data_IF_660403836820
#
_entry.id   IF_660403836820
#
_cell.length_a   1.000
_cell.length_b   1.000
_cell.length_c   1.000
_cell.angle_alpha   90.00
_cell.angle_beta   90.00
_cell.angle_gamma   90.00
#
_symmetry.space_group_name_H-M   'P 1'
#
loop_
_entity.id
_entity.type
_entity.pdbx_description
1 polymer ?
#
# COMPACT_ATOMS: atom_id res chain seq x y z
N UNK A 1 34.12 28.93 55.68
CA UNK A 1 35.32 27.64 54.88
C UNK A 1 35.12 27.82 53.27
N UNK A 2 36.20 28.65 52.73
CA UNK A 2 36.15 28.47 51.44
C UNK A 2 36.26 27.18 50.56
N UNK A 3 36.04 27.51 49.74
CA UNK A 3 35.40 25.54 48.54
C UNK A 3 36.89 25.82 48.08
N UNK A 4 37.75 24.35 47.78
CA UNK A 4 38.94 24.59 47.79
C UNK A 4 39.05 25.04 46.16
N UNK A 5 39.89 25.49 45.39
CA UNK A 5 40.23 25.80 44.25
C UNK A 5 40.04 24.61 43.48
N UNK A 6 39.17 24.77 42.49
CA UNK A 6 39.19 23.59 40.98
C UNK A 6 40.40 23.02 40.59
N UNK A 7 40.13 21.80 40.74
CA UNK A 7 41.99 21.06 40.14
C UNK A 7 41.88 21.17 38.99
N UNK A 8 43.14 21.10 38.69
CA UNK A 8 43.49 21.68 37.42
C UNK A 8 43.11 20.14 36.62
N UNK A 9 42.23 20.49 35.22
CA UNK A 9 41.80 19.11 34.33
C UNK A 9 42.59 18.73 33.96
N UNK A 10 42.97 17.54 33.39
CA UNK A 10 44.28 17.33 32.44
C UNK A 10 44.05 17.30 31.23
N UNK A 11 45.08 17.16 30.70
CA UNK A 11 45.23 18.01 29.00
C UNK A 11 43.97 17.09 27.90
N UNK A 12 43.43 17.61 27.81
CA UNK A 12 42.61 16.99 26.65
C UNK A 12 43.37 16.25 25.63
N UNK A 13 43.11 15.49 24.84
CA UNK A 13 43.68 14.54 24.10
C UNK A 13 43.35 14.82 22.56
N UNK A 14 42.51 15.34 22.55
CA UNK A 14 41.86 16.24 21.01
C UNK A 14 41.05 15.05 20.44
N UNK A 15 40.88 14.33 20.81
CA UNK A 15 39.63 13.07 20.62
C UNK A 15 38.49 12.40 20.88
N UNK A 16 37.43 12.33 20.10
CA UNK A 16 36.02 12.08 20.18
C UNK A 16 35.74 10.69 20.18
N UNK A 17 35.17 10.42 21.15
CA UNK A 17 35.11 8.52 20.66
C UNK A 17 33.87 8.05 20.27
N UNK A 18 33.15 8.89 19.68
CA UNK A 18 31.89 8.55 18.72
C UNK A 18 32.25 8.81 17.68
N UNK A 19 33.35 10.05 16.80
CA UNK A 19 33.58 10.10 15.99
C UNK A 19 34.69 8.80 15.56
N UNK A 20 35.34 8.22 16.22
CA UNK A 20 36.25 7.00 16.38
C UNK A 20 35.31 6.02 15.91
N UNK A 21 33.74 6.04 16.67
CA UNK A 21 33.19 4.76 16.65
C UNK A 21 32.34 4.89 15.57
N UNK A 22 32.14 5.58 14.91
CA UNK A 22 30.97 5.88 13.61
C UNK A 22 32.07 5.63 12.95
N UNK A 23 33.28 6.04 12.83
CA UNK A 23 34.64 5.77 11.39
C UNK A 23 35.04 3.92 11.64
N UNK A 24 34.68 3.65 12.38
CA UNK A 24 35.00 2.07 13.06
C UNK A 24 33.98 1.25 12.37
N UNK A 25 32.47 2.46 12.49
CA UNK A 25 31.25 1.25 11.73
C UNK A 25 30.94 1.41 9.81
N UNK A 26 32.04 0.15 9.89
CA UNK A 26 31.73 -0.59 8.49
C UNK A 26 30.06 -0.98 8.46
N UNK A 27 29.94 -0.10 7.05
CA UNK A 27 28.35 -0.32 6.62
C UNK A 27 28.46 -2.09 6.42
N UNK A 28 27.27 -2.84 6.33
CA UNK A 28 27.15 -4.08 6.45
C UNK A 28 26.84 -4.21 4.63
N UNK A 29 27.41 -5.19 4.25
CA UNK A 29 27.19 -5.16 3.00
C UNK A 29 26.12 -5.42 2.69
N UNK A 30 25.55 -4.67 0.89
CA UNK A 30 24.51 -4.75 1.05
C UNK A 30 23.35 -6.23 0.52
N UNK A 31 22.11 -6.33 1.10
CA UNK A 31 21.63 -7.49 0.97
C UNK A 31 21.99 -8.24 -0.62
N UNK A 32 21.69 -9.48 -0.83
CA UNK A 32 21.84 -10.45 -2.05
C UNK A 32 20.27 -9.90 -2.66
N UNK A 33 20.13 -9.66 -4.11
CA UNK A 33 18.70 -9.22 -4.44
C UNK A 33 18.09 -10.69 -4.23
N UNK A 34 18.78 -11.54 -4.10
CA UNK A 34 17.56 -12.53 -3.76
C UNK A 34 16.53 -12.49 -2.40
N UNK A 35 17.34 -11.86 -1.35
CA UNK A 35 16.61 -11.51 -0.15
C UNK A 35 16.05 -10.68 0.11
N UNK A 36 16.27 -9.20 -0.85
CA UNK A 36 15.37 -8.12 -1.46
C UNK A 36 14.14 -8.82 -1.49
N UNK A 37 13.92 -9.50 -2.89
CA UNK A 37 12.91 -10.07 -3.65
C UNK A 37 12.33 -10.71 -2.80
N UNK A 38 12.36 -11.57 -1.53
CA UNK A 38 12.09 -12.44 -0.20
C UNK A 38 11.02 -11.39 0.27
N UNK A 39 12.08 -10.70 1.08
CA UNK A 39 11.43 -9.51 1.98
C UNK A 39 10.45 -8.71 1.23
N UNK A 40 10.45 -8.14 0.60
CA UNK A 40 9.63 -7.23 -0.48
C UNK A 40 8.50 -8.39 -0.91
N UNK A 41 8.19 -10.03 -1.38
CA UNK A 41 7.34 -10.50 -1.04
C UNK A 41 6.51 -11.15 -0.42
N UNK A 42 7.49 -10.97 1.01
CA UNK A 42 6.64 -11.02 2.40
C UNK A 42 5.98 -9.99 2.88
N UNK A 43 6.73 -8.84 3.07
CA UNK A 43 6.09 -7.69 3.34
C UNK A 43 4.93 -6.83 2.21
N UNK A 44 4.31 -7.45 1.00
CA UNK A 44 3.72 -7.01 0.00
C UNK A 44 4.10 -5.83 -0.76
N UNK A 45 4.99 -5.48 -0.92
CA UNK A 45 5.94 -4.32 -1.55
C UNK A 45 6.29 -5.09 -3.14
N UNK A 46 6.25 -3.85 -3.81
CA UNK A 46 7.29 -3.83 -5.24
C UNK A 46 8.61 -4.26 -4.97
N UNK A 47 9.66 -5.27 -5.65
CA UNK A 47 10.71 -5.71 -5.46
C UNK A 47 11.78 -4.39 -6.40
N UNK A 48 11.13 -4.19 -7.30
CA UNK A 48 11.58 -2.64 -8.05
C UNK A 48 12.04 -1.77 -6.96
N UNK A 49 11.00 -1.47 -6.47
CA UNK A 49 10.47 0.01 -5.70
C UNK A 49 10.63 0.15 -4.33
N UNK A 50 10.50 -0.93 -3.78
CA UNK A 50 10.13 -0.99 -2.35
C UNK A 50 8.88 -0.37 -1.68
N UNK A 51 7.91 -0.07 -3.21
CA UNK A 51 6.85 0.89 -2.44
C UNK A 51 5.58 -0.35 -1.91
N UNK A 52 5.03 0.03 -1.03
CA UNK A 52 3.66 -0.71 -0.46
C UNK A 52 2.79 -0.64 -1.47
N UNK A 53 2.01 -2.51 -1.89
CA UNK A 53 1.31 -2.39 -2.76
C UNK A 53 0.06 -3.27 -1.94
N UNK A 54 -0.99 -2.99 -2.57
CA UNK A 54 -2.24 -2.76 -2.25
C UNK A 54 -2.11 -4.77 -1.11
N UNK A 55 -2.49 -4.72 0.14
CA UNK A 55 -2.82 -5.88 0.53
C UNK A 55 -1.35 -5.53 1.62
N UNK A 56 -0.43 -4.72 1.54
CA UNK A 56 0.46 -4.70 2.50
C UNK A 56 0.30 -4.09 3.95
N UNK A 57 0.54 -4.25 5.10
CA UNK A 57 0.35 -3.56 5.77
C UNK A 57 0.81 -2.29 6.11
N UNK A 58 1.78 -1.59 5.44
CA UNK A 58 2.15 -0.43 5.13
C UNK A 58 0.85 0.08 4.21
N UNK A 59 0.29 -0.23 3.33
CA UNK A 59 -0.63 0.57 2.53
C UNK A 59 -1.56 1.50 3.21
N UNK A 60 -1.73 2.58 3.11
CA UNK A 60 -2.61 3.32 3.57
C UNK A 60 -3.49 3.98 2.85
N UNK A 61 -5.01 3.45 2.83
CA UNK A 61 -6.09 3.39 2.53
C UNK A 61 -7.02 4.72 3.14
N UNK A 62 -6.30 5.36 3.93
CA UNK A 62 -6.77 6.84 4.16
C UNK A 62 -7.22 7.95 3.68
N UNK A 63 -6.97 7.88 2.11
CA UNK A 63 -7.33 8.82 0.82
C UNK A 63 -8.03 8.52 0.35
N UNK A 64 -8.70 7.21 0.38
CA UNK A 64 -9.44 6.55 -0.87
C UNK A 64 -11.16 7.17 -0.54
N UNK A 65 -11.56 6.87 -1.94
CA UNK A 65 -11.12 7.22 -3.22
C UNK A 65 -10.22 8.68 -3.69
N UNK A 66 -9.15 8.66 -3.76
CA UNK A 66 -8.37 9.99 -4.36
C UNK A 66 -9.02 10.60 -5.72
N UNK A 67 -9.59 9.23 -6.58
CA UNK A 67 -10.31 9.81 -7.78
C UNK A 67 -11.01 8.62 -8.03
N UNK A 68 -12.46 9.17 -8.82
CA UNK A 68 -13.11 7.82 -9.22
C UNK A 68 -13.16 8.43 -10.91
N UNK A 69 -13.30 7.20 -11.46
CA UNK A 69 -13.54 6.84 -12.99
C UNK A 69 -14.66 5.82 -12.96
N UNK A 70 -14.93 5.42 -14.16
CA UNK A 70 -16.51 4.77 -15.46
C UNK A 70 -15.83 3.43 -15.61
N UNK A 71 -16.53 2.40 -15.78
CA UNK A 71 -16.12 1.49 -16.54
C UNK A 71 -16.55 1.83 -17.98
N UNK A 72 -15.46 1.61 -19.09
CA UNK A 72 -15.90 2.60 -20.30
C UNK A 72 -14.89 3.90 -20.38
N UNK A 73 -14.05 4.35 -19.60
CA UNK A 73 -13.28 5.38 -19.93
C UNK A 73 -12.12 5.29 -19.19
N UNK A 74 -11.00 6.22 -20.26
CA UNK A 74 -9.57 5.77 -20.04
C UNK A 74 -9.16 6.19 -18.94
N UNK A 75 -8.24 5.51 -18.66
CA UNK A 75 -8.00 5.94 -16.82
C UNK A 75 -6.85 7.07 -17.26
N UNK A 76 -7.09 7.86 -15.75
CA UNK A 76 -6.31 9.40 -15.94
C UNK A 76 -4.93 9.48 -15.58
N UNK A 77 -4.51 7.99 -14.33
CA UNK A 77 -3.60 8.25 -13.92
C UNK A 77 -3.01 6.75 -13.85
N UNK A 78 -1.53 6.45 -14.11
CA UNK A 78 -1.02 5.15 -13.71
C UNK A 78 -1.31 4.50 -12.49
N UNK A 79 -1.91 3.80 -11.43
CA UNK A 79 -2.05 3.12 -10.27
C UNK A 79 -2.49 1.92 -10.00
N UNK A 80 -2.75 1.72 -8.75
CA UNK A 80 -3.67 0.23 -8.12
C UNK A 80 -4.74 0.80 -7.66
N UNK A 81 -6.23 0.82 -9.05
CA UNK A 81 -7.54 1.21 -8.58
C UNK A 81 -8.12 -0.11 -7.86
N UNK A 82 -9.49 0.39 -7.23
CA UNK A 82 -10.40 -0.63 -6.18
C UNK A 82 -11.88 -0.41 -6.83
N UNK A 83 -12.70 -1.41 -7.07
CA UNK A 83 -13.69 -1.12 -7.15
C UNK A 83 -14.44 -0.80 -5.71
N UNK A 84 -15.56 0.74 -6.22
CA UNK A 84 -16.41 1.19 -5.47
C UNK A 84 -17.73 1.12 -6.14
N UNK A 85 -17.96 0.09 -4.37
CA UNK A 85 -19.41 -0.72 -4.27
C UNK A 85 -20.41 0.42 -4.10
N UNK A 86 -21.63 0.40 -4.70
CA UNK A 86 -23.10 0.77 -3.79
C UNK A 86 -23.04 0.21 -3.06
N UNK A 87 -23.62 0.78 -1.61
CA UNK A 87 -24.12 -0.07 -0.27
C UNK A 87 -25.24 -0.45 -0.80
N UNK A 88 -25.41 -0.92 -1.58
CA UNK A 88 -26.47 -2.12 -2.47
C UNK A 88 -26.60 -3.42 -1.65
N UNK A 89 -27.75 -3.51 -0.74
CA UNK A 89 -27.61 -4.76 -0.06
C UNK A 89 -28.02 -5.76 -1.29
N UNK A 90 -28.46 -5.71 -2.14
CA UNK A 90 -29.01 -6.86 -3.13
C UNK A 90 -27.27 -7.32 -4.10
N UNK A 91 -26.02 -6.63 -4.05
CA UNK A 91 -25.38 -6.73 -4.58
C UNK A 91 -23.95 -7.61 -3.24
N UNK A 92 -23.78 -8.82 -4.21
CA UNK A 92 -22.43 -9.65 -3.45
C UNK A 92 -21.27 -9.21 -4.66
N UNK A 93 -20.06 -8.44 -3.72
CA UNK A 93 -18.92 -8.91 -4.05
C UNK A 93 -17.72 -9.07 -3.74
N UNK A 94 -16.74 -9.19 -4.49
CA UNK A 94 -15.10 -9.44 -3.91
C UNK A 94 -14.05 -8.30 -4.21
N UNK A 95 -13.56 -7.75 -3.19
CA UNK A 95 -12.86 -6.69 -3.21
C UNK A 95 -11.67 -7.31 -4.26
N UNK A 96 -11.70 -6.80 -5.35
CA UNK A 96 -10.90 -6.20 -6.51
C UNK A 96 -10.41 -5.36 -6.78
N UNK A 97 -9.08 -5.56 -6.69
CA UNK A 97 -7.94 -4.66 -6.95
C UNK A 97 -6.86 -4.52 -8.20
N UNK A 98 -6.72 -4.06 -8.67
CA UNK A 98 -6.42 -3.76 -10.59
C UNK A 98 -5.15 -2.91 -10.47
N UNK A 99 -3.99 -3.27 -11.00
CA UNK A 99 -3.31 -1.74 -11.47
C UNK A 99 -3.57 -1.52 -13.21
N UNK A 100 -3.91 -0.19 -13.04
CA UNK A 100 -4.13 0.39 -14.77
C UNK A 100 -2.97 1.51 -14.87
N UNK A 101 -2.68 1.31 -16.32
CA UNK A 101 -2.08 2.41 -16.91
C UNK A 101 -2.62 3.42 -17.58
N UNK A 102 -1.84 4.75 -17.56
CA UNK A 102 -2.47 5.89 -17.96
C UNK A 102 -2.96 5.81 -19.20
N UNK A 103 -4.60 5.95 -20.01
CA UNK A 103 -5.05 5.85 -20.82
C UNK A 103 -5.97 4.17 -21.39
N UNK A 104 -5.48 3.10 -20.24
CA UNK A 104 -6.19 2.02 -20.56
C UNK A 104 -7.44 2.56 -20.09
N UNK A 105 -8.63 1.28 -21.22
CA UNK A 105 -10.01 1.88 -20.96
C UNK A 105 -10.24 0.80 -19.34
N UNK A 106 -10.94 1.29 -18.66
CA UNK A 106 -11.54 0.99 -17.79
C UNK A 106 -12.39 -0.28 -18.08
N UNK A 107 -12.02 -1.42 -17.03
CA UNK A 107 -13.38 -2.47 -17.84
C UNK A 107 -14.38 -2.57 -16.99
N UNK A 108 -15.59 -3.56 -17.33
CA UNK A 108 -16.56 -3.83 -16.97
C UNK A 108 -16.27 -4.83 -15.64
N UNK A 109 -17.19 -5.00 -14.39
CA UNK A 109 -17.02 -6.30 -13.29
C UNK A 109 -18.03 -7.21 -13.47
N UNK A 110 -17.69 -8.20 -13.19
CA UNK A 110 -18.77 -9.56 -13.33
C UNK A 110 -19.23 -9.37 -11.73
N UNK A 111 -20.50 -8.63 -11.59
CA UNK A 111 -21.10 -8.50 -10.15
C UNK A 111 -22.61 -10.06 -9.99
N UNK A 112 -22.38 -10.59 -8.88
CA UNK A 112 -23.45 -10.94 -8.40
C UNK A 112 -25.21 -10.18 -7.53
N UNK A 113 -26.04 -10.06 -8.19
CA UNK A 113 -26.79 -9.61 -7.45
C UNK A 113 -27.77 -10.95 -7.23
N UNK A 114 -28.68 -10.35 -5.97
CA UNK A 114 -29.81 -11.22 -5.23
C UNK A 114 -30.65 -10.18 -5.56
N UNK A 115 -31.88 -11.04 -5.92
CA UNK A 115 -32.83 -10.51 -6.84
C UNK A 115 -34.30 -11.35 -5.29
N UNK A 116 -34.48 -10.86 -4.28
CA UNK A 116 -36.00 -11.51 -3.82
C UNK A 116 -36.93 -11.43 -4.62
N UNK A 117 -37.98 -12.87 -4.61
CA UNK A 117 -38.84 -13.48 -5.07
C UNK A 117 -39.82 -14.17 -3.50
N UNK A 118 -41.13 -13.68 -4.12
CA UNK A 118 -42.14 -13.80 -3.54
C UNK A 118 -42.20 -15.22 -3.12
N UNK A 119 -42.63 -15.88 -1.93
CA UNK A 119 -42.55 -17.45 -1.65
C UNK A 119 -43.83 -18.06 -2.33
N UNK A 120 -43.77 -19.52 -3.01
CA UNK A 120 -42.42 -20.07 -2.44
C UNK A 120 -41.12 -20.33 -3.45
N UNK A 121 -40.86 -19.34 -3.98
CA UNK A 121 -39.76 -18.94 -5.32
C UNK A 121 -39.21 -18.60 -3.89
N UNK A 122 -37.79 -19.43 -4.35
CA UNK A 122 -36.33 -19.34 -3.97
C UNK A 122 -35.79 -17.85 -4.18
N UNK A 123 -34.74 -16.85 -3.82
CA UNK A 123 -33.77 -15.98 -4.44
C UNK A 123 -33.59 -16.17 -5.24
N UNK A 124 -33.23 -15.49 -6.36
CA UNK A 124 -32.87 -15.42 -7.44
C UNK A 124 -31.38 -14.87 -7.69
N UNK A 125 -30.41 -15.61 -7.99
CA UNK A 125 -29.05 -14.96 -8.25
C UNK A 125 -28.80 -15.02 -9.51
N UNK A 126 -28.11 -14.03 -9.99
CA UNK A 126 -27.77 -13.51 -11.56
C UNK A 126 -26.21 -13.16 -11.18
N UNK A 127 -25.32 -13.46 -12.04
CA UNK A 127 -24.35 -13.28 -12.60
C UNK A 127 -24.23 -12.43 -13.81
N UNK A 128 -23.98 -11.14 -13.92
CA UNK A 128 -23.99 -10.62 -15.07
C UNK A 128 -22.50 -9.16 -15.10
N UNK A 129 -22.53 -8.89 -16.05
CA UNK A 129 -21.02 -7.94 -16.31
C UNK A 129 -22.31 -6.33 -16.30
N UNK A 130 -21.30 -5.58 -15.37
CA UNK A 130 -22.00 -4.22 -15.11
C UNK A 130 -20.87 -3.44 -15.14
N UNK A 131 -21.31 -2.05 -15.32
CA UNK A 131 -20.56 -1.22 -15.31
C UNK A 131 -20.31 -0.49 -13.82
N UNK A 132 -18.90 -0.76 -13.16
CA UNK A 132 -18.67 -0.27 -11.94
C UNK A 132 -17.85 1.56 -11.71
N UNK A 133 -17.78 1.58 -10.67
CA UNK A 133 -16.86 2.95 -10.37
C UNK A 133 -15.70 1.89 -10.19
N UNK A 134 -13.94 2.92 -10.40
CA UNK A 134 -13.43 2.38 -10.12
C UNK A 134 -11.91 3.52 -8.78
N UNK A 135 -11.99 3.23 -8.18
CA UNK A 135 -11.56 4.65 -7.11
C UNK A 135 -10.21 4.36 -6.85
N UNK A 136 -9.31 4.95 -7.11
CA UNK A 136 -7.61 4.71 -7.07
C UNK A 136 -7.74 5.21 -5.67
N UNK A 137 -6.73 4.13 -5.36
CA UNK A 137 -5.91 3.83 -4.13
C UNK A 137 -3.77 4.68 -4.26
N UNK A 138 -3.66 4.82 -5.59
CA UNK A 138 -2.43 5.14 -5.40
C UNK A 138 -1.44 4.65 -6.16
#
# INVERSE_FOLDING_TARGET
ILPLPPAKLPAWDGKLQWLEARLANVPPPKPTEALINQLAKAMVLDPATGKPMPGSPAFSQANFPVRICYSGETCPETGYWKIIWPNDLAIRWKEVIRHFEQGETMPVHQVERTYPRPWPLSEKITLRDEAVEWGLLG
#
